data_IF_959253821984
#
_entry.id   IF_959253821984
#
_cell.length_a   1.000
_cell.length_b   1.000
_cell.length_c   1.000
_cell.angle_alpha   90.00
_cell.angle_beta   90.00
_cell.angle_gamma   90.00
#
_symmetry.space_group_name_H-M   'P 1'
#
loop_
_entity.id
_entity.type
_entity.pdbx_description
1 polymer ?
#
# COMPACT_ATOMS: atom_id res chain seq x y z
N UNK A 1 25.45 5.70 -5.61
CA UNK A 1 23.92 5.63 -5.32
C UNK A 1 23.88 4.83 -3.72
N UNK A 2 22.86 5.12 -3.18
CA UNK A 2 22.65 4.77 -1.89
C UNK A 2 22.56 3.45 -1.68
N UNK A 3 22.49 2.70 -0.84
CA UNK A 3 21.94 1.47 -0.71
C UNK A 3 20.71 1.52 -0.80
N UNK A 4 19.66 0.91 -1.79
CA UNK A 4 18.26 0.73 -1.68
C UNK A 4 17.98 -0.73 -0.72
N UNK A 5 16.71 -0.15 0.25
CA UNK A 5 15.93 -1.61 0.70
C UNK A 5 14.30 -0.83 0.52
N UNK A 6 13.80 -1.95 0.64
CA UNK A 6 12.48 -1.97 0.04
C UNK A 6 11.71 -2.80 1.91
N UNK A 7 10.68 -1.89 2.10
CA UNK A 7 9.55 -2.18 3.09
C UNK A 7 8.37 -2.37 2.58
N UNK A 8 7.86 -3.80 2.19
CA UNK A 8 6.72 -3.93 1.78
C UNK A 8 5.65 -4.22 3.13
N UNK A 9 4.69 -3.43 2.80
CA UNK A 9 3.48 -3.59 3.93
C UNK A 9 2.55 -4.28 3.80
N UNK A 10 1.95 -5.60 4.32
CA UNK A 10 1.50 -6.07 3.88
C UNK A 10 0.33 -6.48 5.04
N UNK A 11 0.01 -5.41 5.45
CA UNK A 11 -1.39 -5.37 6.23
C UNK A 11 -2.90 -5.15 5.33
N UNK A 12 -3.75 -5.02 6.75
CA UNK A 12 -5.19 -4.94 6.06
C UNK A 12 -6.30 -6.35 5.49
N UNK A 13 -7.47 -6.74 5.45
CA UNK A 13 -7.88 -7.39 5.12
C UNK A 13 -8.62 -7.44 3.78
N UNK A 14 -8.74 -6.12 2.68
CA UNK A 14 -9.35 -6.28 1.58
C UNK A 14 -10.78 -6.45 1.30
N UNK A 15 -11.43 -6.28 2.28
CA UNK A 15 -12.77 -6.90 2.29
C UNK A 15 -13.74 -5.89 1.43
N UNK A 16 -13.46 -5.18 0.97
CA UNK A 16 -13.85 -4.61 -0.61
C UNK A 16 -13.98 -5.57 -1.73
N UNK A 17 -13.18 -6.56 -1.65
CA UNK A 17 -12.71 -7.82 -2.63
C UNK A 17 -13.68 -8.86 -2.71
N UNK A 18 -14.39 -8.78 -1.40
CA UNK A 18 -15.36 -10.14 -0.80
C UNK A 18 -15.74 -10.46 -2.15
N UNK A 19 -16.21 -11.66 -2.79
CA UNK A 19 -16.01 -12.52 -1.92
C UNK A 19 -14.54 -13.57 -2.02
N UNK A 20 -13.78 -12.52 -2.66
CA UNK A 20 -12.14 -13.39 -3.00
C UNK A 20 -11.81 -13.09 -2.04
N UNK A 21 -11.34 -12.03 -1.34
CA UNK A 21 -10.76 -11.73 -0.56
C UNK A 21 -11.05 -12.70 1.13
N UNK A 22 -10.75 -12.93 1.68
CA UNK A 22 -11.04 -13.57 2.99
C UNK A 22 -9.79 -13.38 4.19
N UNK A 23 -10.08 -13.20 5.45
CA UNK A 23 -9.20 -13.00 6.54
C UNK A 23 -7.92 -14.17 6.03
N UNK A 24 -8.18 -15.16 5.97
CA UNK A 24 -7.16 -16.28 5.84
C UNK A 24 -6.57 -16.12 4.42
N UNK A 25 -6.95 -15.31 3.60
CA UNK A 25 -6.35 -15.23 2.30
C UNK A 25 -6.76 -13.26 1.46
N UNK A 26 -5.99 -12.49 2.76
CA UNK A 26 -6.11 -11.29 2.30
C UNK A 26 -6.24 -11.16 0.64
N UNK A 27 -6.63 -9.16 0.36
CA UNK A 27 -6.18 -9.23 -0.93
C UNK A 27 -5.00 -8.99 -1.82
N UNK A 28 -3.62 -8.84 -0.96
CA UNK A 28 -2.18 -8.40 -1.64
C UNK A 28 -1.83 -10.19 -2.03
N UNK A 29 -2.45 -11.05 -1.28
CA UNK A 29 -2.20 -12.89 -1.75
C UNK A 29 -3.08 -13.46 -2.53
N UNK A 30 -3.79 -12.26 -3.42
CA UNK A 30 -4.40 -12.65 -4.38
C UNK A 30 -3.95 -12.58 -5.93
N UNK A 31 -3.93 -13.20 -7.10
CA UNK A 31 -3.84 -13.51 -8.26
C UNK A 31 -5.13 -12.48 -8.54
N UNK A 32 -5.04 -11.16 -8.78
CA UNK A 32 -6.72 -10.26 -9.35
C UNK A 32 -6.08 -9.62 -10.38
N UNK A 33 -4.84 -9.75 -10.96
CA UNK A 33 -4.64 -8.90 -12.26
C UNK A 33 -3.20 -9.71 -13.58
N UNK A 34 -3.20 -10.60 -12.97
CA UNK A 34 -1.68 -11.79 -13.87
C UNK A 34 -2.00 -12.83 -13.09
N UNK A 35 -0.61 -13.55 -13.01
CA UNK A 35 -0.46 -14.92 -12.85
C UNK A 35 0.25 -15.11 -11.02
N UNK A 36 0.43 -13.97 -10.81
CA UNK A 36 0.98 -13.74 -9.76
C UNK A 36 -0.45 -12.98 -8.58
N UNK A 37 0.23 -12.87 -7.00
CA UNK A 37 -0.51 -11.62 -6.10
C UNK A 37 0.03 -10.90 -6.38
N UNK A 38 -0.67 -9.59 -5.71
CA UNK A 38 -0.38 -8.55 -5.79
C UNK A 38 0.99 -8.23 -4.88
N UNK A 39 1.27 -9.01 -3.59
CA UNK A 39 2.63 -9.26 -2.91
C UNK A 39 3.64 -9.69 -3.78
N UNK A 40 3.39 -10.83 -4.50
CA UNK A 40 4.63 -11.13 -5.83
C UNK A 40 4.87 -9.79 -6.66
N UNK A 41 3.66 -9.63 -7.08
CA UNK A 41 4.44 -7.87 -8.23
C UNK A 41 4.82 -7.22 -7.01
N UNK A 42 4.52 -6.66 -6.23
CA UNK A 42 5.54 -5.96 -5.61
C UNK A 42 6.96 -5.50 -5.54
N UNK A 43 7.26 -6.97 -4.48
CA UNK A 43 8.94 -7.71 -4.75
C UNK A 43 9.25 -7.84 -6.28
N UNK A 44 8.59 -8.52 -6.72
CA UNK A 44 9.24 -8.09 -8.65
C UNK A 44 9.38 -7.24 -9.40
N UNK A 45 8.29 -6.28 -8.94
CA UNK A 45 8.53 -4.93 -9.33
C UNK A 45 9.81 -3.73 -9.18
N UNK A 46 10.56 -4.32 -7.69
CA UNK A 46 11.82 -3.71 -7.55
C UNK A 46 12.58 -4.58 -7.62
N UNK A 47 12.80 -5.52 -8.10
CA UNK A 47 13.99 -6.58 -8.17
C UNK A 47 15.14 -5.68 -8.53
N UNK A 48 15.22 -5.71 -9.68
CA UNK A 48 16.26 -5.22 -10.68
C UNK A 48 17.27 -3.53 -10.30
N UNK A 49 16.39 -2.95 -8.94
CA UNK A 49 16.96 -1.82 -8.10
C UNK A 49 17.23 -2.57 -6.60
N UNK A 50 16.64 -3.89 -6.03
CA UNK A 50 16.66 -4.22 -4.85
C UNK A 50 16.35 -5.34 -4.60
N UNK A 51 17.82 -6.38 -4.71
CA UNK A 51 17.82 -7.82 -4.32
C UNK A 51 17.10 -8.23 -3.33
N UNK A 52 16.63 -8.92 -2.97
CA UNK A 52 16.00 -10.12 -2.70
C UNK A 52 16.36 -10.26 -0.77
N UNK A 53 17.74 -10.13 -0.97
CA UNK A 53 18.53 -9.96 0.48
C UNK A 53 18.47 -8.48 1.17
N UNK A 54 17.77 -7.57 0.60
CA UNK A 54 17.29 -5.93 1.19
C UNK A 54 15.99 -5.56 0.91
N UNK A 55 14.65 -6.82 0.81
CA UNK A 55 13.66 -6.56 0.99
C UNK A 55 13.03 -7.29 2.85
N UNK A 56 12.35 -6.10 3.35
CA UNK A 56 11.73 -7.07 4.26
C UNK A 56 10.08 -6.55 3.89
N UNK A 57 9.57 -6.73 4.59
CA UNK A 57 8.28 -7.08 5.19
C UNK A 57 7.28 -6.77 6.34
N UNK A 58 6.46 -5.90 6.57
CA UNK A 58 5.65 -5.83 7.93
C UNK A 58 4.58 -6.22 7.87
N UNK A 59 3.91 -7.59 8.57
CA UNK A 59 2.70 -8.52 8.46
C UNK A 59 2.41 -8.73 9.87
N UNK A 60 1.13 -8.83 10.34
CA UNK A 60 0.20 -9.65 11.26
C UNK A 60 0.90 -10.82 11.39
N UNK A 61 1.03 -11.63 12.13
CA UNK A 61 1.21 -12.68 12.69
C UNK A 61 0.57 -14.14 12.04
N UNK A 62 -0.27 -14.29 11.54
CA UNK A 62 -1.64 -15.17 10.95
C UNK A 62 -0.78 -14.91 9.39
N UNK A 63 -0.14 -13.86 8.53
CA UNK A 63 0.03 -13.93 7.33
C UNK A 63 1.26 -14.31 7.16
N UNK A 64 2.61 -14.98 8.13
CA UNK A 64 3.70 -15.61 7.99
C UNK A 64 3.84 -16.77 7.03
N UNK A 65 2.78 -17.68 7.20
CA UNK A 65 2.74 -18.81 6.31
C UNK A 65 2.40 -18.15 4.93
N UNK A 66 1.64 -17.64 4.22
CA UNK A 66 1.43 -17.16 3.45
C UNK A 66 2.58 -16.20 2.21
N UNK A 67 3.38 -15.28 3.37
CA UNK A 67 4.38 -14.76 2.83
C UNK A 67 5.27 -15.88 2.59
N UNK A 68 5.62 -16.97 3.54
CA UNK A 68 6.76 -18.16 2.89
C UNK A 68 6.12 -18.33 1.96
N UNK A 69 4.83 -19.02 1.71
CA UNK A 69 4.51 -20.07 0.78
C UNK A 69 4.58 -19.02 -0.79
N UNK A 70 4.47 -17.91 -0.65
CA UNK A 70 4.90 -17.20 -1.85
C UNK A 70 5.88 -16.09 -2.39
N UNK A 71 6.43 -15.96 -0.98
CA UNK A 71 8.27 -15.54 -1.17
C UNK A 71 8.94 -16.47 -0.86
N UNK A 72 9.34 -17.70 -1.01
CA UNK A 72 10.15 -18.69 -0.21
C UNK A 72 11.87 -18.21 -0.52
N UNK A 73 11.92 -17.23 -1.15
CA UNK A 73 13.82 -16.68 -1.38
C UNK A 73 13.65 -15.60 -0.12
N UNK A 74 12.53 -15.05 0.39
CA UNK A 74 12.59 -14.13 1.72
C UNK A 74 13.08 -14.32 3.02
N UNK A 75 14.39 -13.73 3.50
CA UNK A 75 14.82 -14.58 4.83
C UNK A 75 13.45 -14.43 5.99
N UNK A 76 13.64 -15.23 6.76
CA UNK A 76 12.51 -15.48 7.95
C UNK A 76 12.73 -14.21 9.01
N UNK A 77 14.11 -13.56 9.21
CA UNK A 77 13.96 -12.43 9.91
C UNK A 77 13.37 -11.29 9.38
N UNK A 78 13.56 -11.15 8.30
CA UNK A 78 13.11 -10.28 7.03
C UNK A 78 11.81 -9.54 7.13
N UNK A 79 10.83 -11.03 7.64
CA UNK A 79 9.50 -10.60 8.17
C UNK A 79 9.30 -9.95 9.54
N UNK A 80 8.98 -8.74 9.72
CA UNK A 80 9.16 -8.21 10.55
C UNK A 80 7.56 -8.28 11.43
N UNK A 81 6.78 -8.90 12.19
CA UNK A 81 5.64 -8.69 12.78
C UNK A 81 4.93 -7.81 13.77
N UNK A 82 4.06 -7.60 13.56
CA UNK A 82 3.31 -6.07 14.09
C UNK A 82 2.46 -7.11 14.90
N UNK A 83 2.34 -7.15 16.52
CA UNK A 83 1.67 -7.97 17.55
C UNK A 83 0.21 -7.84 17.09
N UNK A 84 -0.53 -6.14 16.61
CA UNK A 84 -1.80 -6.25 16.38
C UNK A 84 -1.87 -4.80 15.49
N UNK A 85 -2.94 -4.42 14.84
CA UNK A 85 -3.17 -2.95 14.06
C UNK A 85 -2.66 -1.93 14.87
N UNK A 86 -2.12 -1.00 14.87
CA UNK A 86 -2.05 0.27 15.55
C UNK A 86 -2.20 1.29 14.51
N UNK A 87 -2.17 1.29 13.18
CA UNK A 87 -1.61 2.00 11.59
C UNK A 87 -0.77 2.13 11.50
N UNK A 88 -0.39 2.31 9.95
CA UNK A 88 0.73 2.06 9.23
C UNK A 88 2.07 2.67 9.92
N UNK A 89 2.03 3.75 10.41
CA UNK A 89 3.02 4.59 11.04
C UNK A 89 3.62 3.64 12.23
N UNK A 90 3.01 2.92 13.26
CA UNK A 90 3.76 2.30 14.22
C UNK A 90 4.13 0.43 13.49
N UNK A 91 3.45 0.17 12.31
CA UNK A 91 4.13 -0.70 11.55
C UNK A 91 5.43 -0.45 11.13
N UNK A 92 5.98 0.77 10.45
CA UNK A 92 6.60 1.18 9.62
C UNK A 92 7.86 1.78 10.64
N UNK A 93 7.49 2.31 11.94
CA UNK A 93 8.63 2.17 13.20
C UNK A 93 9.34 1.09 13.41
N UNK A 94 8.27 -0.15 13.79
CA UNK A 94 8.69 -1.72 14.27
C UNK A 94 9.85 -2.00 12.96
N UNK A 95 9.83 -1.90 11.73
CA UNK A 95 10.61 -2.49 11.15
C UNK A 95 11.75 -1.09 10.64
N UNK A 96 11.40 0.13 10.91
CA UNK A 96 12.86 1.15 11.02
C UNK A 96 13.45 0.86 12.30
N UNK A 97 13.31 -0.13 13.63
CA UNK A 97 14.32 -0.52 14.32
C UNK A 97 14.78 -1.72 13.77
N UNK A 98 14.29 -2.15 13.02
CA UNK A 98 15.26 -3.66 12.52
C UNK A 98 16.21 -3.08 11.70
N UNK A 99 15.37 -2.00 10.42
CA UNK A 99 16.60 -1.69 9.60
C UNK A 99 17.45 -0.75 10.30
N UNK A 100 17.34 -0.02 11.20
CA UNK A 100 18.57 0.53 12.12
C UNK A 100 19.71 0.10 12.56
N UNK A 101 19.44 -1.21 12.91
CA UNK A 101 20.29 -2.18 13.60
C UNK A 101 21.02 -2.84 12.67
N UNK A 102 20.39 -3.43 11.17
CA UNK A 102 20.70 -4.16 10.01
C UNK A 102 22.12 -2.76 9.03
N UNK A 103 21.60 -1.96 8.50
CA UNK A 103 22.12 -0.79 7.83
C UNK A 103 21.31 0.42 8.10
N UNK A 104 22.29 1.63 9.52
CA UNK A 104 21.56 2.69 9.94
C UNK A 104 21.69 3.74 8.63
N UNK A 105 22.75 3.70 7.34
CA UNK A 105 22.74 4.78 6.47
C UNK A 105 21.57 3.96 5.00
N UNK A 106 20.68 2.64 5.62
CA UNK A 106 19.51 2.73 4.43
C UNK A 106 18.44 3.38 4.33
N UNK A 107 18.73 3.79 2.69
CA UNK A 107 17.71 4.41 1.85
C UNK A 107 16.68 3.51 1.54
N UNK A 108 15.18 3.53 2.61
CA UNK A 108 14.07 2.60 2.50
C UNK A 108 12.84 3.20 1.55
N UNK A 109 12.63 2.42 0.46
CA UNK A 109 11.31 2.24 -0.25
C UNK A 109 10.47 2.03 0.17
N UNK A 110 9.55 2.26 0.74
CA UNK A 110 8.36 1.62 1.46
C UNK A 110 7.19 1.69 0.75
N UNK A 111 6.21 0.86 0.36
CA UNK A 111 5.48 -0.14 -0.59
C UNK A 111 4.27 -0.54 -0.16
N UNK A 112 3.55 -0.56 -0.11
CA UNK A 112 1.73 -1.25 -0.39
C UNK A 112 2.12 -2.21 -0.80
N UNK A 113 1.82 -3.60 -0.33
CA UNK A 113 1.49 -4.59 -1.49
C UNK A 113 0.77 -5.21 -2.11
N UNK A 114 -0.39 -3.97 -1.96
CA UNK A 114 -2.04 -4.21 -2.49
C UNK A 114 -1.92 -2.91 -4.12
N UNK A 115 -1.06 -2.98 -4.46
CA UNK A 115 -1.08 -1.78 -5.81
C UNK A 115 -0.64 -2.13 -6.65
N UNK A 116 -1.82 -2.05 -8.11
CA UNK A 116 -0.90 -2.25 -9.14
C UNK A 116 -0.09 -0.99 -10.10
N UNK A 117 1.37 -1.56 -10.68
CA UNK A 117 1.71 -0.33 -11.15
C UNK A 117 2.14 -1.67 -12.95
N UNK A 118 1.83 -0.90 -13.55
CA UNK A 118 1.57 -0.82 -14.95
C UNK A 118 2.90 -0.96 -15.78
N UNK A 119 3.94 0.34 -15.55
CA UNK A 119 4.94 0.87 -16.18
C UNK A 119 6.27 0.64 -15.20
N UNK A 120 6.57 -0.87 -14.71
CA UNK A 120 7.75 -1.01 -14.49
C UNK A 120 9.22 0.10 -14.53
N UNK A 121 9.60 0.40 -15.92
CA UNK A 121 10.74 1.02 -16.09
C UNK A 121 10.31 2.34 -15.96
N UNK A 122 9.28 2.90 -15.31
CA UNK A 122 9.14 4.39 -15.36
C UNK A 122 8.91 4.15 -13.65
N UNK A 123 8.71 3.53 -13.23
CA UNK A 123 8.78 2.93 -11.79
C UNK A 123 10.23 3.38 -11.27
N UNK A 124 11.09 2.09 -11.98
CA UNK A 124 12.20 2.41 -11.69
C UNK A 124 12.91 3.93 -11.49
N UNK A 125 12.91 4.40 -13.01
CA UNK A 125 13.10 6.10 -12.76
C UNK A 125 12.65 6.96 -11.48
N UNK A 126 11.58 6.89 -11.24
CA UNK A 126 10.54 7.65 -9.89
C UNK A 126 11.80 6.77 -8.90
N UNK A 127 12.00 5.85 -8.73
CA UNK A 127 12.27 5.24 -7.85
C UNK A 127 13.58 5.70 -7.46
N UNK A 128 14.78 6.35 -8.07
CA UNK A 128 16.22 6.40 -8.97
C UNK A 128 15.87 7.75 -8.20
N UNK A 129 14.95 8.64 -8.35
CA UNK A 129 14.51 10.21 -8.35
C UNK A 129 14.64 10.34 -6.56
N UNK A 130 13.67 9.46 -6.22
CA UNK A 130 13.52 9.19 -5.02
C UNK A 130 14.38 9.02 -3.81
N UNK A 131 15.62 7.97 -4.50
CA UNK A 131 15.96 7.70 -3.83
C UNK A 131 17.30 8.63 -3.55
N UNK A 132 18.03 9.67 -5.01
CA UNK A 132 18.69 10.84 -4.95
C UNK A 132 18.27 11.48 -3.77
N UNK A 133 16.91 11.84 -3.78
CA UNK A 133 16.47 12.97 -2.87
C UNK A 133 16.09 12.54 -1.29
N UNK A 134 16.54 11.62 -1.01
CA UNK A 134 16.13 10.89 0.29
C UNK A 134 17.59 10.51 0.54
N UNK A 135 18.45 10.35 -0.09
CA UNK A 135 19.41 10.58 -0.03
C UNK A 135 20.66 11.64 0.72
N UNK A 136 19.67 12.99 0.50
CA UNK A 136 20.06 14.44 1.07
C UNK A 136 19.41 14.41 1.77
N UNK A 137 18.21 13.73 2.73
CA UNK A 137 17.56 14.19 3.94
C UNK A 137 15.84 14.74 3.77
N UNK A 138 15.71 14.41 2.39
CA UNK A 138 14.37 14.48 2.19
C UNK A 138 13.32 13.17 2.71
N UNK A 139 11.79 13.31 3.09
CA UNK A 139 11.05 12.52 3.10
C UNK A 139 10.46 12.78 1.97
N UNK A 140 10.09 11.66 0.59
CA UNK A 140 10.03 11.33 -0.51
C UNK A 140 9.01 10.65 -0.36
N UNK A 141 7.60 11.40 -1.14
CA UNK A 141 6.47 10.29 -1.75
C UNK A 141 6.32 10.86 -3.26
N UNK A 142 5.64 10.09 -3.65
CA UNK A 142 5.23 9.50 -5.12
C UNK A 142 4.06 10.41 -5.13
N UNK A 143 3.85 11.12 -6.51
CA UNK A 143 2.88 12.02 -6.46
C UNK A 143 2.19 11.53 -7.64
N UNK A 144 0.68 11.12 -8.22
CA UNK A 144 0.16 10.75 -9.04
C UNK A 144 -0.51 11.69 -9.30
N UNK A 145 -0.68 11.99 -10.66
CA UNK A 145 -1.71 12.98 -11.50
C UNK A 145 -3.29 12.98 -10.98
N UNK A 146 -4.39 13.67 -10.73
CA UNK A 146 -5.53 13.25 -10.29
C UNK A 146 -6.24 13.52 -11.76
N UNK A 147 -6.88 12.26 -12.04
CA UNK A 147 -7.57 11.96 -13.06
C UNK A 147 -9.25 12.49 -12.56
N UNK A 148 -9.43 13.02 -11.54
CA UNK A 148 -11.06 13.32 -11.04
C UNK A 148 -10.90 13.88 -9.27
N UNK A 149 -11.76 13.97 -9.11
CA UNK A 149 -11.48 15.12 -7.25
C UNK A 149 -12.46 13.18 -6.46
N UNK A 150 -11.21 12.61 -6.37
CA UNK A 150 -11.63 11.59 -5.46
C UNK A 150 -11.39 11.78 -4.08
N UNK A 151 -12.10 11.88 -2.92
CA UNK A 151 -11.65 12.04 -1.58
C UNK A 151 -11.47 10.91 -0.53
N UNK A 152 -10.56 9.75 -1.54
CA UNK A 152 -9.68 8.71 -0.77
C UNK A 152 -8.65 8.82 -1.13
N UNK A 153 -7.72 9.18 -1.33
CA UNK A 153 -6.67 9.77 -1.57
C UNK A 153 -6.53 10.96 -0.87
N UNK A 154 -4.76 11.21 -0.33
CA UNK A 154 -4.48 12.61 0.04
C UNK A 154 -3.60 13.46 -1.03
N UNK A 155 -3.44 14.81 -1.22
CA UNK A 155 -3.50 15.62 -2.10
C UNK A 155 -1.86 16.19 -1.72
N UNK A 156 -1.25 16.67 -2.79
CA UNK A 156 0.18 16.74 -2.62
C UNK A 156 0.49 18.27 -3.33
N UNK A 157 0.05 19.63 -3.18
CA UNK A 157 0.91 20.67 -3.32
C UNK A 157 2.34 20.57 -3.94
N UNK A 158 2.43 21.00 -4.84
CA UNK A 158 4.12 20.67 -5.54
C UNK A 158 4.22 22.14 -5.51
N UNK A 159 5.75 22.31 -5.20
CA UNK A 159 6.45 23.16 -4.85
C UNK A 159 7.56 23.71 -5.58
N UNK A 160 8.58 23.92 -5.57
CA UNK A 160 9.91 24.70 -6.42
C UNK A 160 10.60 23.31 -6.42
N UNK A 161 10.97 22.97 -7.88
CA UNK A 161 12.12 22.16 -8.24
C UNK A 161 12.98 22.16 -6.87
N UNK A 162 13.60 20.67 -6.76
CA UNK A 162 14.71 20.48 -5.86
C UNK A 162 15.81 20.37 -7.06
N UNK A 163 17.45 20.96 -6.30
CA UNK A 163 18.59 20.89 -6.96
C UNK A 163 19.35 19.22 -7.17
N UNK A 164 17.97 17.67 -7.08
CA UNK A 164 18.48 16.63 -6.62
C UNK A 164 18.38 15.78 -8.40
N UNK A 165 19.97 15.24 -8.34
CA UNK A 165 20.20 15.10 -9.27
C UNK A 165 18.88 13.43 -9.41
N UNK A 166 18.82 13.32 -10.46
CA UNK A 166 17.75 12.24 -11.00
C UNK A 166 17.11 11.99 -12.75
N UNK A 167 16.50 10.55 -13.02
CA UNK A 167 15.64 10.72 -13.99
C UNK A 167 14.90 11.30 -14.23
N UNK A 168 13.70 11.90 -13.29
CA UNK A 168 12.65 13.14 -12.77
C UNK A 168 12.87 13.85 -11.51
N UNK A 169 12.42 15.31 -12.30
CA UNK A 169 13.08 15.96 -11.13
C UNK A 169 11.92 15.92 -10.45
N UNK A 170 12.28 16.04 -8.69
CA UNK A 170 11.95 16.19 -7.46
C UNK A 170 11.34 17.31 -7.12
N UNK A 171 9.94 17.84 -6.38
CA UNK A 171 9.66 19.31 -6.10
C UNK A 171 9.80 18.72 -4.58
N UNK A 172 9.80 20.29 -3.83
CA UNK A 172 9.27 20.34 -2.47
C UNK A 172 7.87 20.05 -2.80
N UNK A 173 7.13 20.08 -1.04
CA UNK A 173 5.74 19.84 -1.05
C UNK A 173 5.52 21.21 -0.34
N UNK A 174 4.59 22.15 -0.82
CA UNK A 174 3.87 22.94 0.22
C UNK A 174 3.11 22.89 1.13
N UNK A 175 2.33 21.65 0.55
CA UNK A 175 1.22 21.18 1.52
C UNK A 175 1.05 19.57 1.20
N UNK A 176 0.57 19.16 2.13
CA UNK A 176 0.13 17.53 2.11
C UNK A 176 -1.07 17.66 2.69
N UNK A 177 -2.44 17.27 2.83
CA UNK A 177 -4.05 16.95 2.80
C UNK A 177 -4.55 15.61 2.33
N UNK A 178 -4.66 14.52 3.50
CA UNK A 178 -4.78 13.95 3.76
C UNK A 178 -6.58 13.44 3.70
N UNK A 179 -6.75 13.07 3.04
CA UNK A 179 -7.88 12.49 2.12
C UNK A 179 -9.24 13.87 2.68
N UNK A 180 -9.20 15.05 1.71
CA UNK A 180 -9.70 15.92 1.79
C UNK A 180 -11.12 15.89 1.50
N UNK A 181 -12.21 16.88 1.99
CA UNK A 181 -13.75 17.24 1.29
C UNK A 181 -13.80 17.08 0.40
N UNK A 182 -14.77 16.40 -0.74
CA UNK A 182 -15.34 16.66 -2.22
C UNK A 182 -15.00 18.20 -2.74
N UNK A 183 -15.59 18.85 -2.08
CA UNK A 183 -15.36 20.83 -2.43
C UNK A 183 -13.50 20.76 -2.40
N UNK A 184 -13.01 20.38 -1.17
CA UNK A 184 -11.68 20.60 -1.29
C UNK A 184 -11.10 19.95 -2.40
N UNK A 185 -11.15 18.54 -2.65
CA UNK A 185 -10.51 18.25 -4.03
C UNK A 185 -10.98 18.85 -5.07
N UNK A 186 -12.07 19.22 -5.93
CA UNK A 186 -12.62 19.57 -6.85
C UNK A 186 -11.59 21.20 -6.84
N UNK A 187 -11.53 21.89 -5.87
CA UNK A 187 -10.44 22.85 -5.70
C UNK A 187 -9.21 22.63 -6.42
N UNK A 188 -8.71 21.66 -5.54
CA UNK A 188 -7.63 21.30 -5.78
C UNK A 188 -6.89 20.50 -7.57
N UNK A 189 -8.10 20.06 -7.91
CA UNK A 189 -7.80 19.30 -9.28
C UNK A 189 -8.08 20.72 -10.11
N UNK A 190 -8.72 21.36 -9.98
CA UNK A 190 -8.95 22.53 -10.82
C UNK A 190 -8.31 23.57 -11.00
N UNK A 191 -7.29 23.74 -9.93
CA UNK A 191 -6.20 24.85 -9.45
C UNK A 191 -4.96 24.30 -10.42
N UNK A 192 -4.56 23.02 -10.82
CA UNK A 192 -3.40 22.61 -10.52
C UNK A 192 -2.48 22.30 -10.10
N UNK A 193 -1.49 21.62 -10.10
CA UNK A 193 -0.30 21.23 -9.30
C UNK A 193 0.14 20.63 -7.99
N UNK A 194 -1.45 19.56 -8.32
CA UNK A 194 -1.37 18.96 -6.72
C UNK A 194 -1.31 17.54 -7.91
N UNK A 195 -1.29 16.35 -6.80
CA UNK A 195 -0.85 15.14 -7.23
C UNK A 195 -1.29 14.05 -5.97
N UNK A 196 -2.01 13.02 -6.16
CA UNK A 196 -1.90 12.86 -5.19
C UNK A 196 -1.18 11.71 -4.67
N UNK A 197 -1.26 11.39 -3.29
CA UNK A 197 -0.10 10.59 -2.62
C UNK A 197 -0.83 9.10 -2.92
N UNK A 198 -0.12 8.36 -3.48
CA UNK A 198 0.74 6.90 -4.08
C UNK A 198 1.01 5.98 -2.52
N UNK A 199 0.81 6.68 -1.15
CA UNK A 199 1.22 5.82 -0.37
C UNK A 199 2.05 5.02 -0.44
N UNK A 200 3.00 5.76 -1.32
CA UNK A 200 4.62 5.30 -1.32
C UNK A 200 5.78 5.97 -0.88
N UNK A 201 6.63 5.55 -0.02
CA UNK A 201 7.40 6.82 0.48
C UNK A 201 8.93 6.78 0.33
N UNK A 202 10.02 7.10 0.32
CA UNK A 202 11.30 6.80 0.02
C UNK A 202 11.92 8.11 1.18
N UNK A 203 12.94 7.33 2.04
CA UNK A 203 13.82 8.23 2.99
C UNK A 203 14.87 7.37 3.63
N UNK A 204 15.95 7.98 4.13
CA UNK A 204 16.94 7.23 4.84
C UNK A 204 16.24 7.15 6.17
N UNK A 205 16.68 6.17 6.65
CA UNK A 205 16.33 5.61 8.28
C UNK A 205 16.36 6.92 9.01
N UNK A 206 17.75 7.09 9.27
CA UNK A 206 18.09 8.18 9.62
C UNK A 206 17.16 9.87 10.21
N UNK A 207 16.61 9.66 9.09
CA UNK A 207 16.24 11.24 8.99
C UNK A 207 14.85 10.93 8.93
N UNK A 208 13.77 9.45 8.88
CA UNK A 208 12.57 9.20 9.41
C UNK A 208 12.49 8.96 10.42
N UNK A 209 13.45 8.25 11.36
CA UNK A 209 13.37 8.32 12.72
C UNK A 209 13.46 9.87 13.66
N UNK A 210 14.51 10.62 13.56
CA UNK A 210 14.15 12.07 13.60
C UNK A 210 12.51 12.13 13.43
N UNK A 211 12.20 12.40 12.65
CA UNK A 211 10.93 12.81 12.32
C UNK A 211 9.72 12.19 13.18
N UNK A 212 9.95 10.66 13.47
CA UNK A 212 9.37 10.43 14.47
C UNK A 212 9.23 10.72 16.02
N UNK A 213 10.69 10.99 15.96
CA UNK A 213 10.92 11.97 17.55
C UNK A 213 10.73 13.13 17.83
N UNK A 214 10.36 13.83 16.64
CA UNK A 214 9.78 15.39 16.59
C UNK A 214 8.22 15.52 16.92
N UNK A 215 7.38 14.36 15.76
CA UNK A 215 5.98 14.20 15.48
C UNK A 215 5.19 13.36 16.18
N UNK A 216 6.22 12.08 16.51
CA UNK A 216 5.36 10.88 17.19
C UNK A 216 6.20 10.32 18.42
N UNK A 217 6.38 11.35 19.00
CA UNK A 217 7.46 10.97 20.78
C UNK A 217 7.10 9.45 21.00
N UNK A 218 5.78 9.44 21.30
CA UNK A 218 5.35 7.83 21.86
C UNK A 218 6.19 6.75 21.17
N UNK A 219 5.99 6.98 20.06
CA UNK A 219 6.18 5.60 18.53
C UNK A 219 8.41 5.51 18.78
N UNK A 220 8.13 6.62 19.18
CA UNK A 220 10.01 7.07 18.53
C UNK A 220 10.48 6.43 20.16
N UNK A 221 9.86 7.02 21.22
CA UNK A 221 10.18 6.00 22.56
C UNK A 221 10.42 4.68 22.48
N UNK A 222 9.18 3.88 21.90
CA UNK A 222 9.15 2.63 21.80
C UNK A 222 9.70 1.95 20.63
N UNK A 223 10.43 3.03 19.63
CA UNK A 223 11.57 2.17 18.85
C UNK A 223 12.67 2.29 19.33
N UNK A 224 13.25 3.24 20.23
CA UNK A 224 14.50 3.17 20.78
C UNK A 224 14.39 1.86 21.79
N UNK A 225 13.20 1.83 22.28
CA UNK A 225 13.23 0.74 23.24
C UNK A 225 13.28 -0.85 22.69
N UNK A 226 13.06 -0.70 21.49
CA UNK A 226 12.99 -1.70 20.82
C UNK A 226 14.28 -2.31 19.96
N UNK A 227 15.15 -1.03 19.12
CA UNK A 227 16.69 -1.23 19.03
C UNK A 227 17.34 -1.56 19.89
N UNK A 228 17.63 -1.17 21.45
CA UNK A 228 18.06 -1.92 22.70
C UNK A 228 17.84 -3.00 23.09
N UNK A 229 16.70 -3.58 22.78
CA UNK A 229 16.54 -5.13 23.42
C UNK A 229 16.79 -6.07 22.12
N UNK A 230 16.98 -5.06 20.86
CA UNK A 230 17.44 -6.28 19.44
C UNK A 230 18.30 -7.51 20.03
N UNK A 231 17.69 -8.98 19.56
CA UNK A 231 19.01 -10.05 19.73
C UNK A 231 19.06 -10.19 21.05
N UNK A 232 18.06 -9.63 22.24
CA UNK A 232 17.82 -10.15 23.74
C UNK A 232 16.89 -10.82 24.07
N UNK A 233 16.94 -12.10 25.19
CA UNK A 233 15.81 -12.76 25.72
C UNK A 233 14.43 -11.62 25.84
N UNK A 234 14.75 -10.47 26.19
CA UNK A 234 13.78 -9.46 26.38
C UNK A 234 12.80 -8.98 25.29
N UNK A 235 13.48 -9.50 24.02
CA UNK A 235 12.91 -8.19 22.67
C UNK A 235 11.15 -9.02 22.72
N UNK A 236 10.50 -9.76 23.16
CA UNK A 236 9.46 -10.38 22.85
C UNK A 236 8.41 -9.48 24.08
N UNK A 237 9.19 -9.08 25.37
CA UNK A 237 8.34 -8.39 26.31
C UNK A 237 8.57 -7.02 25.91
N UNK A 238 9.59 -6.85 25.34
CA UNK A 238 10.02 -5.11 25.46
C UNK A 238 8.94 -4.92 23.86
N UNK A 239 8.78 -5.46 23.33
CA UNK A 239 7.81 -5.23 21.92
C UNK A 239 6.39 -5.02 22.41
N UNK A 240 6.19 -6.32 23.29
CA UNK A 240 4.47 -6.27 23.96
C UNK A 240 4.12 -4.37 24.98
N UNK A 241 5.03 -4.46 25.75
CA UNK A 241 4.73 -3.11 26.46
C UNK A 241 5.22 -1.72 25.36
N UNK A 242 5.97 -1.69 24.55
CA UNK A 242 6.35 -0.55 23.94
C UNK A 242 5.13 -0.27 22.52
N UNK A 243 4.46 -1.57 22.31
CA UNK A 243 3.46 -1.56 20.63
C UNK A 243 2.20 -0.97 21.68
N UNK A 244 1.93 -1.16 22.73
CA UNK A 244 0.54 -0.49 23.72
C UNK A 244 0.46 0.98 23.81
N UNK A 245 1.88 1.87 23.56
CA UNK A 245 2.07 3.26 23.73
C UNK A 245 2.73 3.92 22.15
N UNK A 246 2.71 2.75 21.10
CA UNK A 246 3.05 3.58 19.99
C UNK A 246 1.34 4.61 19.90
N UNK A 247 1.25 6.00 18.96
CA UNK A 247 0.44 6.51 18.57
C UNK A 247 -0.20 5.93 17.15
N UNK A 248 -1.33 5.63 17.41
CA UNK A 248 -2.40 5.32 16.64
C UNK A 248 -2.94 6.21 15.38
N UNK A 249 -1.95 6.07 14.14
CA UNK A 249 -1.66 6.93 13.31
C UNK A 249 -1.36 6.16 12.19
N UNK A 250 -1.30 6.94 10.95
CA UNK A 250 -0.61 6.88 9.55
C UNK A 250 0.45 7.55 9.42
N UNK A 251 1.19 7.21 8.61
CA UNK A 251 2.58 7.63 8.20
C UNK A 251 1.80 9.49 7.70
N UNK A 252 1.57 9.31 6.55
CA UNK A 252 0.18 10.56 6.17
C UNK A 252 0.13 11.26 7.04
N UNK A 253 -0.50 11.29 8.57
CA UNK A 253 -1.05 12.28 8.93
C UNK A 253 0.17 12.22 9.85
N UNK A 254 0.75 11.32 10.91
CA UNK A 254 1.66 11.20 11.79
C UNK A 254 3.26 12.07 11.37
N UNK A 255 3.61 12.39 9.95
CA UNK A 255 4.74 12.79 9.50
C UNK A 255 4.94 13.50 8.09
N UNK A 256 4.12 12.85 7.32
CA UNK A 256 4.04 13.48 5.84
C UNK A 256 3.05 14.73 5.62
N UNK A 257 2.22 15.18 6.57
CA UNK A 257 1.85 16.24 7.23
C UNK A 257 2.61 17.34 7.91
N UNK A 258 3.08 16.73 8.18
CA UNK A 258 3.83 17.55 9.43
C UNK A 258 5.20 18.42 8.77
N UNK A 259 6.14 17.43 8.73
CA UNK A 259 7.86 17.58 8.40
C UNK A 259 7.92 18.38 7.25
N UNK A 260 8.65 19.60 7.98
CA UNK A 260 9.13 20.49 7.01
C UNK A 260 9.93 20.11 5.34
N UNK A 261 10.40 18.76 5.72
CA UNK A 261 11.38 18.39 4.50
C UNK A 261 10.72 17.41 3.62
N UNK A 262 9.74 17.64 3.45
CA UNK A 262 8.95 16.63 2.33
C UNK A 262 9.01 16.61 0.71
N UNK A 263 9.49 16.08 0.01
CA UNK A 263 9.15 15.96 -1.38
C UNK A 263 8.71 14.68 -2.25
N UNK A 264 8.51 15.60 -3.23
CA UNK A 264 7.52 14.63 -3.76
C UNK A 264 8.04 14.43 -5.74
N UNK A 265 8.13 12.76 -6.13
CA UNK A 265 8.13 12.89 -7.66
C UNK A 265 7.28 12.62 -8.21
N UNK A 266 6.88 13.62 -9.08
CA UNK A 266 5.68 13.33 -9.64
C UNK A 266 5.49 11.75 -10.78
N UNK A 267 4.84 10.83 -10.56
CA UNK A 267 4.82 9.44 -11.18
C UNK A 267 3.81 9.36 -12.03
N UNK A 268 4.09 9.16 -13.26
CA UNK A 268 3.05 8.63 -14.58
C UNK A 268 3.51 7.05 -14.97
N UNK A 269 3.18 6.20 -13.79
CA UNK A 269 3.43 4.43 -13.93
C UNK A 269 2.28 3.93 -14.08
N UNK A 270 0.80 4.11 -14.54
CA UNK A 270 0.02 3.17 -14.76
C UNK A 270 -0.25 2.66 -13.39
N UNK A 271 -0.58 3.45 -11.81
CA UNK A 271 -0.45 3.22 -11.03
C UNK A 271 -2.49 2.87 -10.36
N UNK A 272 -2.89 2.25 -9.61
CA UNK A 272 -4.04 1.84 -9.35
C UNK A 272 -3.34 1.26 -7.86
N UNK A 273 -4.63 1.69 -6.85
CA UNK A 273 -5.01 1.18 -5.38
C UNK A 273 -5.80 -0.74 -5.71
N UNK A 274 -6.51 -0.25 -6.16
CA UNK A 274 -7.18 -1.68 -6.19
C UNK A 274 -8.41 -1.49 -5.38
N UNK A 275 -8.63 -0.92 -4.75
CA UNK A 275 -9.70 -0.79 -3.22
C UNK A 275 -11.18 -1.23 -3.39
N UNK A 276 -11.40 -1.58 -4.60
CA UNK A 276 -12.75 -2.37 -4.89
C UNK A 276 -12.74 -3.29 -6.00
N UNK A 277 -13.83 -3.71 -6.48
CA UNK A 277 -14.36 -4.58 -7.97
C UNK A 277 -14.34 -3.42 -8.85
N UNK A 278 -14.74 -2.24 -8.88
CA UNK A 278 -15.25 -1.09 -9.49
C UNK A 278 -13.77 -0.75 -9.97
N UNK A 279 -12.67 -0.60 -9.00
CA UNK A 279 -11.13 -0.09 -10.00
C UNK A 279 -10.36 -1.19 -10.13
N UNK A 280 -10.89 -2.68 -9.88
CA UNK A 280 -10.18 -3.50 -10.22
C UNK A 280 -10.52 -3.95 -11.64
N UNK A 281 -11.62 -3.60 -12.21
CA UNK A 281 -12.47 -3.42 -13.54
C UNK A 281 -11.84 -2.57 -14.00
N UNK A 282 -10.96 -1.30 -14.17
CA UNK A 282 -10.10 -0.71 -14.96
C UNK A 282 -9.27 -1.33 -15.38
N UNK A 283 -8.12 -1.88 -14.11
CA UNK A 283 -6.94 -2.13 -14.46
C UNK A 283 -7.07 -3.79 -15.04
N UNK A 284 -8.37 -4.87 -14.53
CA UNK A 284 -8.03 -6.05 -15.19
C UNK A 284 -9.54 -6.21 -15.86
N UNK A 285 -9.99 -5.40 -16.93
CA UNK A 285 -11.18 -5.02 -17.46
C UNK A 285 -11.76 -6.57 -18.10
N UNK A 286 -10.84 -7.67 -18.28
CA UNK A 286 -11.16 -8.90 -18.65
C UNK A 286 -11.23 -10.21 -17.33
N UNK A 287 -12.65 -9.82 -16.55
CA UNK A 287 -12.37 -11.03 -15.33
C UNK A 287 -11.94 -12.37 -15.60
N UNK A 288 -11.45 -13.54 -15.10
CA UNK A 288 -11.18 -14.99 -15.31
C UNK A 288 -12.92 -15.66 -15.17
N UNK A 289 -13.32 -16.06 -16.22
CA UNK A 289 -14.24 -16.99 -16.72
C UNK A 289 -14.02 -17.90 -17.55
N UNK A 290 -14.95 -19.26 -17.28
CA UNK A 290 -15.03 -20.10 -18.76
C UNK A 290 -15.79 -19.72 -20.11
N UNK A 291 -16.11 -18.30 -19.95
CA UNK A 291 -16.57 -17.80 -21.06
C UNK A 291 -17.91 -16.89 -21.01
N UNK A 292 -18.09 -15.41 -21.82
CA UNK A 292 -19.26 -14.42 -21.65
C UNK A 292 -19.85 -14.55 -22.54
N UNK A 293 -20.94 -14.83 -22.35
CA UNK A 293 -22.45 -14.40 -24.22
C UNK A 293 -23.58 -13.13 -23.07
N UNK A 294 -22.95 -12.22 -23.88
CA UNK A 294 -23.81 -11.19 -23.68
C UNK A 294 -24.30 -10.87 -24.53
N UNK A 295 -25.92 -10.36 -24.36
CA UNK A 295 -26.79 -9.70 -24.98
C UNK A 295 -27.43 -8.11 -25.16
N UNK A 296 -27.25 -7.49 -25.54
CA UNK A 296 -27.25 -6.08 -24.75
C UNK A 296 -27.18 -5.88 -23.78
N UNK A 297 -26.09 -5.72 -22.97
CA UNK A 297 -25.29 -6.61 -21.80
C UNK A 297 -23.87 -5.83 -22.03
N UNK A 298 -23.19 -4.97 -21.22
CA UNK A 298 -21.84 -3.81 -21.88
C UNK A 298 -21.63 -3.47 -20.03
N UNK A 299 -20.31 -3.08 -19.80
CA UNK A 299 -19.12 -2.89 -18.83
C UNK A 299 -19.66 -3.89 -17.98
N UNK A 300 -19.78 -4.85 -18.26
CA UNK A 300 -20.07 -5.80 -16.95
C UNK A 300 -18.45 -6.39 -16.89
N UNK A 301 -17.85 -6.50 -15.27
CA UNK A 301 -16.94 -7.33 -14.67
C UNK A 301 -17.13 -8.74 -14.06
N UNK A 302 -16.67 -9.65 -14.77
CA UNK A 302 -17.13 -10.93 -14.56
C UNK A 302 -15.74 -11.34 -13.91
N UNK A 303 -15.79 -11.88 -12.85
CA UNK A 303 -15.02 -13.68 -12.09
C UNK A 303 -15.74 -14.68 -11.67
N UNK A 304 -15.85 -15.50 -12.61
CA UNK A 304 -16.07 -16.91 -12.85
C UNK A 304 -15.33 -17.95 -13.28
N UNK A 305 -14.32 -18.41 -12.51
CA UNK A 305 -13.66 -19.25 -13.02
C UNK A 305 -13.87 -20.47 -13.53
N UNK A 306 -14.40 -21.33 -14.70
CA UNK A 306 -14.47 -22.73 -14.94
C UNK A 306 -16.09 -22.45 -15.47
N UNK A 307 -17.09 -21.28 -15.21
CA UNK A 307 -18.13 -20.99 -15.82
C UNK A 307 -18.42 -20.29 -17.10
N UNK A 308 -19.35 -20.76 -17.64
CA UNK A 308 -20.48 -20.16 -18.61
C UNK A 308 -20.90 -19.41 -18.13
N UNK A 309 -21.16 -17.77 -18.09
CA UNK A 309 -22.02 -16.79 -17.75
C UNK A 309 -22.40 -16.23 -19.01
N UNK A 310 -23.81 -15.39 -18.84
CA UNK A 310 -24.52 -15.18 -19.54
C UNK A 310 -25.22 -14.56 -19.18
N UNK A 311 -25.41 -12.99 -19.85
CA UNK A 311 -25.61 -11.28 -19.19
C UNK A 311 -26.30 -10.64 -20.52
N UNK A 312 -28.21 -10.57 -20.38
CA UNK A 312 -29.18 -10.53 -20.80
C UNK A 312 -29.60 -8.99 -20.49
N UNK A 313 -29.24 -7.39 -21.31
CA UNK A 313 -30.36 -6.77 -20.86
C UNK A 313 -29.84 -6.45 -19.92
N UNK A 314 -28.42 -6.09 -19.03
CA UNK A 314 -27.44 -5.89 -17.87
C UNK A 314 -26.34 -5.12 -18.26
N UNK A 315 -26.04 -4.15 -17.56
CA UNK A 315 -25.21 -3.11 -17.70
C UNK A 315 -24.43 -2.95 -16.63
N UNK A 316 -23.04 -2.90 -16.24
CA UNK A 316 -22.40 -1.52 -15.37
C UNK A 316 -22.24 -3.22 -14.42
N UNK A 317 -22.45 -4.42 -14.38
CA UNK A 317 -22.52 -4.69 -13.15
C UNK A 317 -21.40 -5.91 -12.78
N UNK A 318 -20.87 -5.95 -11.98
CA UNK A 318 -20.05 -6.72 -11.59
C UNK A 318 -20.13 -7.86 -10.31
N UNK A 319 -19.81 -9.17 -11.55
CA UNK A 319 -20.08 -10.44 -11.14
C UNK A 319 -18.86 -11.71 -10.41
N UNK A 320 -18.92 -11.63 -9.21
CA UNK A 320 -18.07 -12.67 -8.66
C UNK A 320 -17.92 -13.51 -8.06
N UNK A 321 -18.17 -15.10 -8.49
CA UNK A 321 -18.29 -15.96 -8.35
C UNK A 321 -17.35 -16.70 -7.37
N UNK A 322 -17.38 -17.04 -6.47
CA UNK A 322 -16.28 -18.51 -5.79
C UNK A 322 -17.22 -19.51 -5.47
N UNK A 323 -16.69 -20.79 -4.69
CA UNK A 323 -17.15 -22.16 -4.13
C UNK A 323 -18.28 -21.68 -3.09
N UNK A 324 -18.75 -20.82 -2.69
CA UNK A 324 -18.63 -20.51 -1.24
C UNK A 324 -19.85 -19.50 -1.31
N UNK A 325 -19.73 -18.31 -2.31
CA UNK A 325 -20.68 -17.20 -2.31
C UNK A 325 -20.29 -16.81 -3.77
N UNK A 326 -21.71 -16.21 -4.36
CA UNK A 326 -21.68 -15.08 -5.31
C UNK A 326 -22.07 -13.42 -5.20
N UNK A 327 -21.06 -12.64 -5.67
CA UNK A 327 -21.50 -11.45 -5.26
C UNK A 327 -22.68 -10.69 -6.72
N UNK A 328 -23.61 -10.47 -6.98
CA UNK A 328 -23.59 -9.34 -7.85
C UNK A 328 -24.15 -7.92 -7.54
N UNK A 329 -23.15 -6.93 -8.18
CA UNK A 329 -23.42 -5.71 -7.74
C UNK A 329 -23.47 -4.87 -8.95
N UNK A 330 -24.30 -3.68 -8.68
CA UNK A 330 -24.08 -2.60 -9.70
C UNK A 330 -22.27 -1.49 -9.79
N UNK A 331 -22.03 -1.43 -10.31
CA UNK A 331 -20.30 -1.17 -10.81
C UNK A 331 -20.39 0.10 -9.62
N UNK A 332 -21.20 1.31 -9.37
CA UNK A 332 -21.10 2.08 -9.17
C UNK A 332 -21.32 2.01 -7.10
N UNK A 333 -21.62 0.65 -7.20
CA UNK A 333 -21.73 0.01 -5.50
C UNK A 333 -20.81 -0.76 -5.01
N UNK A 334 -20.01 -0.57 -5.34
CA UNK A 334 -18.83 -1.52 -5.43
C UNK A 334 -17.97 -1.61 -3.79
N UNK A 335 -18.10 -0.29 -3.56
CA UNK A 335 -17.81 0.23 -2.42
C UNK A 335 -18.25 -0.44 -1.14
N UNK A 336 -20.28 -0.60 -1.12
CA UNK A 336 -21.05 -1.14 -0.64
C UNK A 336 -20.25 -2.74 0.12
N UNK A 337 -19.68 -3.53 -0.61
CA UNK A 337 -19.85 -4.86 -0.32
C UNK A 337 -19.00 -4.98 1.19
N UNK A 338 -17.83 -3.64 1.67
CA UNK A 338 -17.80 -3.80 2.97
C UNK A 338 -18.79 -3.81 4.03
N UNK A 339 -20.07 -3.25 3.72
CA UNK A 339 -21.23 -3.38 4.78
C UNK A 339 -21.55 -4.99 4.47
N UNK A 340 -21.45 -6.09 3.12
CA UNK A 340 -21.95 -6.95 3.68
C UNK A 340 -21.11 -7.78 4.45
N UNK A 341 -19.69 -7.83 4.23
CA UNK A 341 -18.95 -8.27 5.06
C UNK A 341 -19.18 -7.66 6.88
N UNK A 342 -19.39 -6.32 7.05
CA UNK A 342 -19.63 -6.12 8.40
C UNK A 342 -20.90 -6.82 8.92
N UNK A 343 -21.88 -6.89 8.02
CA UNK A 343 -23.40 -7.64 8.07
C UNK A 343 -22.72 -9.36 8.35
N UNK A 344 -22.43 -10.19 7.91
CA UNK A 344 -21.72 -11.37 7.54
C UNK A 344 -20.90 -11.67 9.19
N UNK A 345 -20.22 -10.80 9.47
CA UNK A 345 -19.68 -10.31 11.00
C UNK A 345 -20.73 -10.48 11.79
N UNK A 346 -21.23 -9.82 11.97
CA UNK A 346 -22.23 -9.60 13.49
C UNK A 346 -23.09 -10.91 13.17
N UNK A 347 -23.37 -11.81 12.22
CA UNK A 347 -24.45 -12.76 12.10
C UNK A 347 -23.26 -13.83 12.28
N UNK A 348 -21.95 -13.75 12.67
CA UNK A 348 -21.00 -15.03 12.52
C UNK A 348 -20.88 -15.60 11.98
N UNK A 349 -21.04 -15.71 10.41
CA UNK A 349 -20.86 -15.84 9.77
C UNK A 349 -19.44 -16.39 9.44
N UNK A 350 -18.58 -16.53 9.93
CA UNK A 350 -17.01 -16.97 10.42
C UNK A 350 -16.19 -17.50 8.56
N UNK A 351 -17.07 -18.36 8.40
CA UNK A 351 -16.79 -19.58 7.20
C UNK A 351 -16.64 -18.76 5.64
N UNK A 352 -17.36 -17.38 5.81
CA UNK A 352 -17.86 -16.94 4.52
C UNK A 352 -16.67 -15.51 4.77
N UNK A 353 -15.35 -14.94 5.53
CA UNK A 353 -14.61 -13.98 6.18
C UNK A 353 -13.02 -14.31 5.89
#
# INVERSE_FOLDING_TARGET
MPRLYALVLSGGAGTRLWPRSRRARPKQFLDLVGESSLLQDTVERVSDLIPTERVFLVAPPEHRSLIHEQLPGLAADHVVVEPYPRGNAAAVALAMASLQAFDPDAVVVVLPSDHVIRDRRAFRDVLLSAAAAADVGYIVTLGIEPEGPDTGFGYIEAGAPLPVAGPIPVRAVKRFIEKPGREAALRMVGAGGYYWNAGMFVWRVSVVLEAYREHLPHTAKAIEALIEALGSPRYEQVLADAWEETDRTTIDYGIAEKAANVAVVPAVIGWHDVGSWARLAEVAPVGTTGGVIARDAERNFVHAPGKLVTLIGVSDLVVVDTPDALLVSARDRAEDVKAVVDGLEREGRQELL
#
